data_IF_501391603437
#
_entry.id   IF_501391603437
#
_cell.length_a   1.000
_cell.length_b   1.000
_cell.length_c   1.000
_cell.angle_alpha   90.00
_cell.angle_beta   90.00
_cell.angle_gamma   90.00
#
_symmetry.space_group_name_H-M   'P 1'
#
loop_
_entity.id
_entity.type
_entity.pdbx_description
1 polymer ?
#
# COMPACT_ATOMS: atom_id res chain seq x y z
N UNK A 1 -12.60 0.70 -10.14
CA UNK A 1 -12.63 0.75 -8.82
C UNK A 1 -13.17 1.84 -8.07
N UNK A 2 -12.37 2.55 -7.53
CA UNK A 2 -12.53 4.05 -6.77
C UNK A 2 -13.84 4.82 -7.43
N UNK A 3 -14.31 4.91 -8.73
CA UNK A 3 -15.04 5.12 -9.01
C UNK A 3 -17.03 4.17 -9.05
N UNK A 4 -16.89 3.56 -8.69
CA UNK A 4 -17.75 2.50 -8.07
C UNK A 4 -17.80 2.84 -6.42
N UNK A 5 -16.59 2.87 -5.96
CA UNK A 5 -16.85 2.94 -4.03
C UNK A 5 -17.27 4.24 -3.90
N UNK A 6 -16.91 5.93 -4.45
CA UNK A 6 -17.27 6.53 -4.57
C UNK A 6 -18.77 7.14 -5.13
N UNK A 7 -19.52 6.11 -5.97
CA UNK A 7 -20.39 6.07 -6.23
C UNK A 7 -21.76 5.76 -5.23
N UNK A 8 -21.41 4.34 -4.63
CA UNK A 8 -22.12 4.37 -3.12
C UNK A 8 -22.07 4.87 -2.31
N UNK A 9 -20.88 5.28 -1.98
CA UNK A 9 -20.52 6.05 -0.97
C UNK A 9 -21.19 8.16 -0.74
N UNK A 10 -21.61 8.51 -1.98
CA UNK A 10 -21.95 9.34 -1.75
C UNK A 10 -23.36 9.84 -1.73
N UNK A 11 -24.48 8.43 -1.53
CA UNK A 11 -25.44 8.72 -1.50
C UNK A 11 -25.86 7.72 -0.55
N UNK A 12 -26.88 8.13 0.70
CA UNK A 12 -27.52 7.25 1.74
C UNK A 12 -28.23 6.27 1.10
N UNK A 13 -28.59 6.59 0.06
CA UNK A 13 -30.00 5.64 -0.71
C UNK A 13 -29.07 4.69 -1.49
N UNK A 14 -28.18 4.84 -1.59
CA UNK A 14 -27.37 3.87 -2.50
C UNK A 14 -26.02 3.06 -1.85
N UNK A 15 -25.81 3.47 -0.48
CA UNK A 15 -25.07 2.88 0.33
C UNK A 15 -26.09 1.83 1.06
N UNK A 16 -27.12 2.23 1.38
CA UNK A 16 -28.39 1.25 1.83
C UNK A 16 -28.51 0.06 0.92
N UNK A 17 -28.54 0.06 -0.43
CA UNK A 17 -28.85 -0.67 -1.74
C UNK A 17 -27.81 -1.92 -1.34
N UNK A 18 -26.24 -1.04 -1.18
CA UNK A 18 -25.29 -2.46 -0.97
C UNK A 18 -25.14 -3.10 0.25
N UNK A 19 -25.90 -2.78 1.14
CA UNK A 19 -25.70 -2.77 2.46
C UNK A 19 -26.83 -3.81 2.78
N UNK A 20 -27.85 -3.97 1.52
CA UNK A 20 -28.93 -4.99 1.72
C UNK A 20 -28.27 -5.99 0.98
N UNK A 21 -27.31 -6.18 -0.18
CA UNK A 21 -26.49 -6.95 -1.02
C UNK A 21 -25.61 -7.75 -0.03
N UNK A 22 -25.28 -7.45 0.89
CA UNK A 22 -24.11 -8.52 1.47
C UNK A 22 -24.25 -7.64 3.10
N UNK A 23 -24.26 -9.06 3.77
CA UNK A 23 -24.04 -8.57 5.94
C UNK A 23 -23.00 -7.87 6.19
N UNK A 24 -23.26 -6.58 6.28
CA UNK A 24 -22.62 -5.63 7.25
C UNK A 24 -21.33 -5.20 6.56
N UNK A 25 -21.00 -5.69 5.23
CA UNK A 25 -19.42 -5.57 5.22
C UNK A 25 -19.35 -3.86 4.71
N UNK A 26 -18.69 -3.21 4.82
CA UNK A 26 -18.31 -1.96 4.73
C UNK A 26 -16.98 -1.79 3.73
N UNK A 27 -17.42 -1.30 2.21
CA UNK A 27 -16.62 -0.89 1.40
C UNK A 27 -14.89 0.12 1.51
N UNK A 28 -14.36 -0.66 2.13
CA UNK A 28 -13.01 0.33 2.74
C UNK A 28 -12.79 1.81 1.02
N UNK A 29 -12.49 2.97 1.56
CA UNK A 29 -12.71 3.85 0.44
C UNK A 29 -10.53 3.55 0.63
N UNK A 30 -10.37 3.33 -0.70
CA UNK A 30 -9.07 3.53 -0.91
C UNK A 30 -8.13 4.26 -0.24
N UNK A 31 -7.14 3.99 0.68
CA UNK A 31 -7.11 5.08 1.91
C UNK A 31 -5.67 5.93 0.94
N UNK A 32 -5.36 7.19 0.78
CA UNK A 32 -4.64 7.42 -0.13
C UNK A 32 -3.22 7.51 1.06
N UNK A 33 -2.91 7.24 2.18
CA UNK A 33 -2.08 7.21 2.98
C UNK A 33 -1.31 5.93 3.41
N UNK A 34 -2.08 5.15 3.17
CA UNK A 34 -2.09 3.65 3.61
C UNK A 34 -2.47 2.79 2.55
N UNK A 35 -1.17 2.25 2.74
CA UNK A 35 -0.78 1.01 1.73
C UNK A 35 -1.80 0.16 1.51
N UNK A 36 -1.33 -0.88 3.30
CA UNK A 36 -2.09 -1.76 3.21
C UNK A 36 -3.86 -1.97 3.09
N UNK A 37 -4.13 -0.80 3.72
CA UNK A 37 -5.87 -0.34 3.30
C UNK A 37 -6.19 -0.03 2.27
N UNK A 38 -5.44 -0.26 1.37
CA UNK A 38 -5.29 0.02 -0.24
C UNK A 38 -5.46 -1.47 -0.86
N UNK A 39 -4.90 -2.58 -0.52
CA UNK A 39 -4.58 -4.08 -0.97
C UNK A 39 -5.98 -4.65 -0.32
N UNK A 40 -6.77 -4.44 1.01
CA UNK A 40 -7.57 -4.77 1.68
C UNK A 40 -8.69 -4.32 1.00
N UNK A 41 -8.35 -3.36 0.29
CA UNK A 41 -9.99 -2.65 -0.20
C UNK A 41 -9.92 -3.36 -1.95
N UNK A 42 -8.83 -3.58 -2.52
CA UNK A 42 -8.69 -4.54 -4.00
C UNK A 42 -8.99 -5.82 -3.35
N UNK A 43 -8.69 -6.77 -2.95
CA UNK A 43 -9.53 -7.88 -2.12
C UNK A 43 -11.17 -7.90 -1.86
N UNK A 44 -11.07 -6.96 -1.02
CA UNK A 44 -12.55 -7.05 -0.96
C UNK A 44 -13.00 -6.87 -1.95
N UNK A 45 -13.25 -5.60 -2.92
CA UNK A 45 -13.78 -5.57 -4.25
C UNK A 45 -13.65 -6.59 -5.19
N UNK A 46 -12.51 -7.47 -5.34
CA UNK A 46 -12.73 -8.81 -6.00
C UNK A 46 -13.54 -9.68 -5.68
N UNK A 47 -13.36 -10.20 -4.09
CA UNK A 47 -14.28 -10.94 -3.60
C UNK A 47 -15.70 -10.47 -4.05
N UNK A 48 -16.21 -9.71 -3.72
CA UNK A 48 -17.82 -9.00 -3.84
C UNK A 48 -17.84 -8.34 -5.35
N UNK A 49 -17.25 -8.95 -6.63
CA UNK A 49 -17.63 -8.44 -7.58
C UNK A 49 -18.80 -8.06 -8.25
N UNK A 50 -19.26 -9.46 -7.65
CA UNK A 50 -20.85 -9.94 -8.64
C UNK A 50 -22.23 -9.51 -7.52
N UNK A 51 -21.69 -9.63 -6.34
CA UNK A 51 -22.73 -8.51 -5.80
C UNK A 51 -22.66 -6.99 -6.04
N UNK A 52 -21.55 -6.43 -5.95
CA UNK A 52 -21.32 -5.05 -6.56
C UNK A 52 -22.01 -4.89 -8.17
N UNK A 53 -22.16 -5.63 -9.02
CA UNK A 53 -22.77 -6.13 -10.02
C UNK A 53 -24.20 -5.87 -9.88
N UNK A 54 -24.53 -6.66 -9.24
CA UNK A 54 -25.86 -6.98 -8.95
C UNK A 54 -26.71 -5.44 -7.92
N UNK A 55 -25.73 -5.18 -6.98
CA UNK A 55 -26.50 -3.93 -6.89
C UNK A 55 -26.55 -2.69 -7.64
N UNK A 56 -25.28 -2.56 -8.84
CA UNK A 56 -25.26 -1.70 -9.55
C UNK A 56 -26.39 -2.13 -10.65
N UNK A 57 -26.84 -3.00 -11.10
CA UNK A 57 -27.80 -3.61 -11.87
C UNK A 57 -29.49 -2.87 -11.09
N UNK A 58 -29.63 -3.55 -10.06
CA UNK A 58 -30.45 -2.56 -9.24
C UNK A 58 -30.88 -1.06 -9.43
N UNK A 59 -30.14 -0.35 -8.96
CA UNK A 59 -30.12 0.86 -9.29
C UNK A 59 -29.77 1.57 -10.51
N UNK A 60 -29.48 0.75 -11.90
CA UNK A 60 -30.01 1.17 -12.89
C UNK A 60 -31.45 1.09 -13.62
N UNK A 61 -32.01 0.55 -12.43
CA UNK A 61 -33.80 0.21 -13.05
C UNK A 61 -34.10 1.62 -12.19
N UNK A 62 -33.84 2.56 -11.48
CA UNK A 62 -34.01 3.55 -11.02
C UNK A 62 -34.67 4.42 -11.89
N UNK A 63 -35.48 5.47 -11.35
CA UNK A 63 -36.12 6.87 -11.75
C UNK A 63 -35.16 7.70 -11.99
N UNK A 64 -34.21 7.66 -11.56
CA UNK A 64 -33.47 9.03 -10.97
C UNK A 64 -32.19 8.92 -12.05
N UNK A 65 -32.11 9.52 -13.24
CA UNK A 65 -31.82 9.23 -14.19
C UNK A 65 -30.41 9.78 -14.20
N UNK A 66 -29.80 10.41 -13.33
CA UNK A 66 -28.64 10.85 -13.00
C UNK A 66 -27.87 9.42 -12.02
N UNK A 67 -28.57 8.80 -11.16
CA UNK A 67 -28.04 7.45 -10.49
C UNK A 67 -28.15 6.23 -11.41
N UNK A 68 -28.92 6.17 -12.28
CA UNK A 68 -29.15 5.18 -13.11
C UNK A 68 -28.74 4.64 -14.57
N UNK A 69 -28.28 6.53 -14.89
CA UNK A 69 -27.51 6.24 -16.17
C UNK A 69 -25.75 6.01 -15.41
N UNK A 70 -25.44 6.68 -14.17
CA UNK A 70 -23.90 6.44 -13.56
C UNK A 70 -23.92 4.96 -13.31
N UNK A 71 -24.88 4.49 -13.02
CA UNK A 71 -24.70 3.11 -12.63
C UNK A 71 -24.36 1.61 -13.77
N UNK A 72 -25.75 2.52 -14.88
CA UNK A 72 -25.22 1.79 -16.11
C UNK A 72 -23.84 1.45 -16.57
N UNK A 73 -22.99 2.75 -16.47
CA UNK A 73 -21.67 2.77 -16.91
C UNK A 73 -20.84 2.14 -16.34
N UNK A 74 -21.26 2.08 -14.81
CA UNK A 74 -19.99 1.40 -14.03
C UNK A 74 -20.43 -0.19 -14.35
N UNK A 75 -21.39 -0.53 -14.37
CA UNK A 75 -21.89 -1.96 -14.83
C UNK A 75 -20.80 -2.06 -15.98
N UNK A 76 -21.36 -1.82 -17.07
CA UNK A 76 -20.32 -2.10 -18.30
C UNK A 76 -19.03 -1.94 -17.87
N UNK A 77 -18.35 -1.32 -17.29
CA UNK A 77 -16.86 -0.80 -17.73
C UNK A 77 -16.28 -1.87 -15.69
N UNK A 78 -17.28 -2.59 -15.56
CA UNK A 78 -16.77 -3.79 -14.39
C UNK A 78 -17.05 -5.14 -15.11
N UNK A 79 -18.04 -5.24 -16.02
CA UNK A 79 -18.35 -6.72 -16.51
C UNK A 79 -17.37 -6.71 -18.04
N UNK A 80 -16.40 -5.59 -18.38
CA UNK A 80 -15.66 -5.68 -18.87
C UNK A 80 -14.72 -6.96 -19.28
N UNK A 81 -14.15 -8.04 -20.18
CA UNK A 81 -12.96 -9.00 -19.88
C UNK A 81 -11.93 -8.57 -19.30
N UNK A 82 -11.68 -7.31 -19.95
CA UNK A 82 -9.91 -6.42 -19.75
C UNK A 82 -10.03 -6.10 -18.16
N UNK A 83 -11.21 -5.46 -17.68
CA UNK A 83 -11.06 -5.46 -16.33
C UNK A 83 -10.76 -6.27 -15.08
N UNK A 84 -11.84 -7.44 -15.60
CA UNK A 84 -12.34 -8.37 -14.68
C UNK A 84 -10.55 -9.03 -15.02
N UNK A 85 -9.98 -9.00 -15.64
CA UNK A 85 -8.32 -9.74 -15.87
C UNK A 85 -7.54 -9.09 -15.06
N UNK A 86 -7.29 -7.56 -15.71
CA UNK A 86 -6.54 -6.27 -14.87
C UNK A 86 -7.32 -6.68 -13.25
N UNK A 87 -8.37 -6.68 -12.87
CA UNK A 87 -8.65 -6.86 -11.32
C UNK A 87 -7.72 -8.44 -10.66
N UNK A 88 -8.07 -9.13 -10.94
CA UNK A 88 -7.44 -10.44 -11.00
C UNK A 88 -6.33 -10.40 -11.05
N UNK A 89 -5.24 -9.99 -12.18
CA UNK A 89 -3.72 -9.65 -12.14
C UNK A 89 -3.41 -9.20 -11.00
N UNK A 90 -4.22 -7.82 -10.15
CA UNK A 90 -3.31 -6.79 -9.18
C UNK A 90 -3.66 -7.62 -8.19
N UNK A 91 -5.27 -8.79 -7.73
CA UNK A 91 -5.22 -8.90 -6.53
C UNK A 91 -4.05 -10.22 -6.30
N UNK A 92 -4.03 -10.93 -7.61
CA UNK A 92 -2.27 -12.05 -6.98
C UNK A 92 -1.44 -11.29 -6.69
N UNK A 93 -1.09 -10.18 -7.20
CA UNK A 93 0.26 -9.40 -7.12
C UNK A 93 -0.06 -9.21 -5.85
N UNK A 94 -1.19 -8.67 -5.42
CA UNK A 94 -1.45 -8.44 -4.08
C UNK A 94 -1.25 -9.45 -2.81
N UNK A 95 -1.19 -10.51 -2.99
CA UNK A 95 -1.16 -11.84 -2.17
C UNK A 95 0.41 -11.74 -1.73
N UNK A 96 1.41 -11.39 -2.82
CA UNK A 96 2.60 -11.15 -2.78
C UNK A 96 3.14 -10.37 -1.50
N UNK A 97 2.89 -9.07 -2.21
CA UNK A 97 2.81 -8.00 -1.15
C UNK A 97 2.37 -7.27 -0.20
N UNK A 98 1.15 -7.61 0.12
CA UNK A 98 0.60 -7.73 1.46
C UNK A 98 1.06 -7.98 2.66
N UNK A 99 1.38 -9.38 2.82
CA UNK A 99 2.31 -9.92 3.80
C UNK A 99 3.67 -8.83 4.25
N UNK A 100 4.26 -9.38 2.75
CA UNK A 100 5.65 -8.39 2.81
C UNK A 100 5.29 -7.11 3.57
N UNK A 101 4.50 -5.69 3.07
CA UNK A 101 4.26 -4.83 3.40
C UNK A 101 4.23 -4.73 4.88
N UNK A 102 3.15 -5.66 5.63
CA UNK A 102 2.68 -5.72 6.68
C UNK A 102 4.25 -6.18 7.64
N UNK A 103 4.82 -7.50 7.09
CA UNK A 103 6.24 -7.49 7.92
C UNK A 103 7.41 -6.37 8.02
N UNK A 104 7.25 -5.59 7.10
CA UNK A 104 7.85 -4.44 6.84
C UNK A 104 7.73 -3.37 7.92
N UNK A 105 6.43 -3.30 8.33
CA UNK A 105 5.60 -2.41 9.12
C UNK A 105 5.81 -2.91 10.39
N UNK A 106 6.13 -4.17 10.74
CA UNK A 106 6.43 -4.44 12.35
C UNK A 106 7.47 -4.01 13.07
N UNK A 107 6.82 -3.39 14.10
CA UNK A 107 7.80 -2.35 15.09
C UNK A 107 8.72 -3.43 15.55
N UNK A 108 8.74 -4.39 15.78
CA UNK A 108 9.56 -5.24 16.22
C UNK A 108 10.54 -6.15 15.19
N UNK A 109 10.46 -5.94 13.54
CA UNK A 109 11.73 -6.40 12.56
C UNK A 109 12.94 -6.15 12.78
N UNK A 110 13.53 -6.89 12.54
CA UNK A 110 14.98 -6.61 12.63
C UNK A 110 15.22 -6.03 10.51
N UNK A 111 16.60 -5.28 10.93
CA UNK A 111 16.68 -5.28 9.56
C UNK A 111 17.18 -6.53 8.89
N UNK A 112 18.22 -7.61 9.33
CA UNK A 112 18.62 -8.71 8.64
C UNK A 112 16.95 -9.57 8.04
N UNK A 113 16.27 -9.02 9.02
CA UNK A 113 15.06 -10.20 8.67
C UNK A 113 14.40 -9.61 7.75
N UNK A 114 14.09 -8.43 7.39
CA UNK A 114 13.68 -7.19 6.61
C UNK A 114 14.42 -7.42 5.43
N UNK A 115 15.53 -7.65 5.42
CA UNK A 115 16.50 -7.72 4.22
C UNK A 115 16.08 -9.23 3.44
N UNK A 116 16.13 -10.04 4.51
CA UNK A 116 15.54 -11.79 3.97
C UNK A 116 14.13 -11.73 3.39
N UNK A 117 13.49 -11.16 4.18
CA UNK A 117 12.11 -10.97 3.59
C UNK A 117 11.86 -10.24 2.29
N UNK A 118 12.32 -9.11 2.43
CA UNK A 118 12.73 -8.47 0.54
C UNK A 118 13.16 -9.40 -0.30
N UNK A 119 14.51 -10.64 -0.45
CA UNK A 119 14.71 -11.69 -1.10
C UNK A 119 13.82 -12.25 -1.30
N UNK A 120 13.50 -12.87 -0.09
CA UNK A 120 12.19 -14.09 -0.36
C UNK A 120 10.93 -13.01 -1.36
N UNK A 121 10.48 -12.11 -1.02
CA UNK A 121 9.51 -11.73 -2.03
C UNK A 121 9.83 -11.59 -3.77
N UNK A 122 11.50 -11.15 -3.56
CA UNK A 122 11.44 -10.95 -4.89
C UNK A 122 11.79 -12.45 -5.40
N UNK A 123 12.10 -13.50 -4.95
CA UNK A 123 12.85 -14.76 -5.71
C UNK A 123 11.27 -15.39 -5.68
N UNK A 124 10.38 -14.78 -4.76
CA UNK A 124 8.52 -15.43 -5.33
C UNK A 124 8.05 -15.14 -6.45
N UNK A 125 8.30 -13.43 -6.62
CA UNK A 125 7.89 -12.96 -8.03
C UNK A 125 8.51 -13.25 -8.95
N UNK A 126 9.56 -13.60 -8.96
CA UNK A 126 10.94 -13.24 -10.08
C UNK A 126 10.32 -14.86 -10.61
N UNK A 127 9.87 -16.16 -9.84
CA UNK A 127 10.00 -17.30 -10.65
C UNK A 127 8.71 -17.23 -10.60
N UNK A 128 7.41 -16.71 -10.47
CA UNK A 128 6.54 -16.45 -10.80
C UNK A 128 6.17 -15.84 -12.48
N UNK A 129 6.73 -14.63 -12.46
CA UNK A 129 7.29 -13.98 -13.74
C UNK A 129 7.98 -15.13 -14.61
N UNK A 130 8.90 -16.06 -14.46
CA UNK A 130 9.37 -16.87 -15.31
C UNK A 130 8.53 -18.13 -15.49
N UNK A 131 7.45 -18.89 -14.49
CA UNK A 131 6.09 -19.76 -14.83
C UNK A 131 5.03 -18.94 -15.15
N UNK A 132 4.99 -18.27 -16.04
CA UNK A 132 3.76 -17.07 -16.26
C UNK A 132 2.30 -17.63 -16.65
N UNK A 133 3.13 -19.26 -17.67
CA UNK A 133 2.54 -19.52 -18.34
C UNK A 133 1.48 -20.63 -17.18
N UNK A 134 2.07 -21.51 -16.38
CA UNK A 134 1.00 -22.06 -15.45
C UNK A 134 0.61 -21.02 -14.73
N UNK A 135 1.09 -19.80 -14.04
CA UNK A 135 0.55 -19.30 -12.67
C UNK A 135 -0.92 -18.34 -13.83
N UNK A 136 -0.44 -17.74 -15.06
CA UNK A 136 -1.78 -17.17 -15.56
C UNK A 136 -2.93 -17.80 -15.95
N UNK A 137 -2.73 -19.06 -16.40
CA UNK A 137 -3.58 -20.06 -16.79
C UNK A 137 -4.72 -20.17 -15.64
N UNK A 138 -4.19 -20.14 -14.82
CA UNK A 138 -5.13 -20.77 -13.03
C UNK A 138 -5.99 -18.78 -12.71
N UNK A 139 -5.27 -17.91 -13.23
CA UNK A 139 -5.81 -16.62 -12.93
C UNK A 139 -7.05 -16.30 -14.38
N UNK A 140 -6.87 -17.05 -15.45
CA UNK A 140 -7.70 -16.91 -16.63
C UNK A 140 -9.10 -17.46 -16.48
N UNK A 141 -8.28 -18.85 -16.18
CA UNK A 141 -9.95 -19.90 -15.33
C UNK A 141 -10.44 -19.43 -14.63
N UNK A 142 -10.33 -18.50 -13.68
CA UNK A 142 -10.82 -17.70 -12.67
C UNK A 142 -11.54 -16.75 -13.47
N UNK A 143 -10.99 -15.82 -14.27
CA UNK A 143 -11.53 -14.81 -14.84
C UNK A 143 -12.74 -15.25 -16.15
N UNK A 144 -12.91 -16.51 -15.93
CA UNK A 144 -13.49 -16.74 -17.25
C UNK A 144 -14.92 -17.52 -16.33
N UNK A 145 -14.79 -18.08 -14.93
CA UNK A 145 -15.37 -18.40 -13.71
C UNK A 145 -16.23 -16.71 -13.63
N UNK A 146 -15.67 -16.16 -13.48
CA UNK A 146 -16.05 -14.74 -12.60
C UNK A 146 -17.29 -13.79 -14.28
N UNK A 147 -16.12 -13.81 -15.36
CA UNK A 147 -16.94 -13.28 -16.52
C UNK A 147 -18.34 -14.44 -16.66
N UNK A 148 -18.58 -15.52 -16.69
CA UNK A 148 -19.69 -16.01 -17.25
C UNK A 148 -20.83 -15.62 -15.67
N UNK A 149 -20.40 -16.02 -15.03
CA UNK A 149 -21.10 -15.78 -13.42
C UNK A 149 -21.68 -13.87 -14.05
N UNK A 150 -21.36 -13.00 -14.53
CA UNK A 150 -21.42 -11.75 -14.40
C UNK A 150 -22.17 -11.42 -15.90
N UNK A 151 -22.23 -12.57 -16.52
CA UNK A 151 -23.03 -12.82 -17.94
C UNK A 151 -22.21 -11.98 -18.96
N UNK A 152 -20.73 -12.52 -19.45
CA UNK A 152 -19.32 -11.90 -20.16
C UNK A 152 -18.77 -12.85 -20.81
N UNK A 153 -18.47 -12.21 -22.06
CA UNK A 153 -17.98 -13.15 -22.61
C UNK A 153 -15.82 -12.49 -22.55
N UNK A 154 -15.20 -12.98 -22.06
CA UNK A 154 -13.77 -12.70 -22.50
C UNK A 154 -13.18 -12.31 -24.02
N UNK A 155 -13.10 -11.65 -24.70
CA UNK A 155 -12.32 -11.48 -25.75
C UNK A 155 -11.30 -10.95 -26.24
N UNK A 156 -10.82 -11.10 -27.67
CA UNK A 156 -9.78 -10.21 -27.97
C UNK A 156 -9.80 -8.88 -27.92
N UNK A 157 -8.96 -8.02 -27.20
CA UNK A 157 -9.33 -6.46 -27.62
C UNK A 157 -9.33 -6.00 -29.32
N UNK A 158 -9.99 -5.31 -29.61
CA UNK A 158 -9.20 -4.69 -30.94
C UNK A 158 -7.92 -4.61 -31.09
N UNK A 159 -6.78 -5.24 -32.17
CA UNK A 159 -6.01 -4.60 -32.57
C UNK A 159 -5.81 -3.89 -33.54
N UNK A 160 -4.94 -2.69 -33.26
CA UNK A 160 -4.87 -1.93 -34.66
C UNK A 160 -3.23 -2.25 -35.01
N UNK A 161 -3.43 -2.07 -36.49
CA UNK A 161 -1.97 -2.40 -37.45
C UNK A 161 -0.73 -1.59 -37.06
N UNK A 162 -0.69 -0.50 -36.95
CA UNK A 162 -0.26 0.36 -36.19
C UNK A 162 0.07 0.93 -34.69
N UNK A 163 0.59 0.77 -34.16
CA UNK A 163 0.74 1.30 -32.90
C UNK A 163 2.17 2.21 -32.34
N UNK A 164 2.41 2.72 -31.86
CA UNK A 164 3.77 3.61 -31.71
C UNK A 164 4.36 3.40 -30.79
N UNK A 165 3.96 2.86 -29.72
CA UNK A 165 4.05 3.34 -27.63
C UNK A 165 4.06 1.88 -27.05
N UNK A 166 3.21 0.42 -28.05
CA UNK A 166 3.04 -0.92 -27.61
C UNK A 166 3.70 -1.57 -29.07
N UNK A 167 4.47 -2.88 -28.62
CA UNK A 167 4.31 -4.26 -29.21
C UNK A 167 2.48 -4.77 -29.47
N UNK A 168 2.78 -5.15 -30.68
CA UNK A 168 1.43 -5.75 -31.16
C UNK A 168 1.91 -7.63 -31.14
N UNK A 169 1.99 -8.02 -30.11
CA UNK A 169 2.24 -9.48 -29.53
C UNK A 169 1.64 -10.54 -30.84
N UNK A 170 1.92 -11.17 -32.08
CA UNK A 170 0.92 -12.04 -32.99
C UNK A 170 0.95 -13.17 -31.90
N UNK A 171 -0.42 -13.30 -31.56
CA UNK A 171 -0.80 -14.21 -30.97
C UNK A 171 -2.02 -14.57 -30.72
N UNK A 172 -1.76 -16.00 -30.42
CA UNK A 172 -3.04 -16.64 -31.33
C UNK A 172 -4.30 -16.75 -30.34
N UNK A 173 -4.52 -16.54 -29.03
CA UNK A 173 -5.32 -16.52 -28.07
C UNK A 173 -5.73 -15.10 -27.04
N UNK A 174 -6.83 -15.29 -27.00
CA UNK A 174 -7.17 -13.81 -25.92
C UNK A 174 -6.56 -14.03 -24.35
N UNK A 175 -6.44 -15.66 -24.37
CA UNK A 175 -5.45 -15.72 -22.83
C UNK A 175 -4.04 -15.40 -23.25
N UNK A 176 -3.28 -15.66 -24.49
CA UNK A 176 -2.04 -15.16 -24.70
C UNK A 176 -1.59 -13.77 -24.41
N UNK A 177 -2.44 -12.76 -25.14
CA UNK A 177 -2.71 -11.59 -25.21
C UNK A 177 -2.49 -10.99 -23.67
N UNK A 178 -3.71 -11.51 -22.73
CA UNK A 178 -3.68 -11.02 -21.70
C UNK A 178 -2.38 -10.99 -20.79
N UNK A 179 -1.94 -12.61 -20.85
CA UNK A 179 -0.55 -12.74 -20.36
C UNK A 179 0.33 -12.07 -20.53
N UNK A 180 0.81 -11.88 -22.06
CA UNK A 180 1.88 -10.90 -21.80
C UNK A 180 1.71 -9.09 -21.90
N UNK A 181 0.61 -8.73 -22.32
CA UNK A 181 0.17 -7.91 -22.27
C UNK A 181 -0.02 -7.21 -20.85
N UNK A 182 -0.92 -8.06 -19.85
CA UNK A 182 -1.32 -7.54 -18.49
C UNK A 182 -0.21 -7.81 -17.72
N UNK A 183 -0.44 -9.41 -17.24
CA UNK A 183 -0.04 -10.17 -16.28
C UNK A 183 2.15 -9.79 -16.67
N UNK A 184 2.39 -9.81 -17.68
CA UNK A 184 4.21 -10.05 -17.21
C UNK A 184 4.51 -8.47 -17.60
N UNK A 185 3.75 -7.61 -17.87
CA UNK A 185 4.18 -5.94 -17.89
C UNK A 185 4.10 -5.37 -16.58
N UNK A 186 2.53 -6.11 -15.54
CA UNK A 186 2.53 -5.58 -14.37
C UNK A 186 3.97 -6.35 -13.08
N UNK A 187 4.15 -7.62 -13.63
CA UNK A 187 5.23 -8.30 -12.93
C UNK A 187 6.92 -7.41 -12.56
N UNK A 188 7.14 -7.25 -14.39
CA UNK A 188 7.78 -6.63 -14.95
C UNK A 188 8.09 -5.45 -14.27
N UNK A 189 7.08 -4.33 -14.15
CA UNK A 189 7.13 -3.25 -13.87
C UNK A 189 7.18 -3.48 -11.99
N UNK A 190 6.57 -4.42 -11.10
CA UNK A 190 6.77 -4.06 -9.58
C UNK A 190 8.10 -5.13 -9.48
N UNK A 191 8.80 -5.60 -10.32
CA UNK A 191 10.21 -6.23 -9.84
C UNK A 191 11.26 -5.47 -10.22
N UNK A 192 10.96 -4.68 -11.33
CA UNK A 192 11.82 -3.41 -11.56
C UNK A 192 11.73 -2.15 -9.92
N UNK A 193 10.80 -1.74 -9.80
CA UNK A 193 10.37 -1.20 -8.49
C UNK A 193 11.02 -1.67 -7.37
N UNK A 194 10.91 -2.89 -7.04
CA UNK A 194 11.21 -3.48 -5.68
C UNK A 194 12.94 -3.66 -6.30
N UNK A 195 13.47 -3.72 -7.09
CA UNK A 195 15.27 -3.97 -7.39
C UNK A 195 15.55 -2.63 -7.06
N UNK A 196 14.66 -1.50 -7.69
CA UNK A 196 15.08 -0.07 -7.69
C UNK A 196 15.04 0.55 -5.85
N UNK A 197 14.24 0.08 -5.74
CA UNK A 197 13.88 0.35 -3.85
C UNK A 197 14.94 -0.01 -2.59
N UNK A 198 14.68 -1.36 -2.95
CA UNK A 198 15.75 -2.13 -2.41
C UNK A 198 17.38 -2.80 -2.98
N UNK A 199 17.74 -1.81 -3.86
CA UNK A 199 18.92 -1.90 -4.83
C UNK A 199 19.94 -2.59 -3.72
N UNK A 200 21.42 -3.38 -4.13
CA UNK A 200 21.88 -4.11 -3.70
C UNK A 200 22.77 -3.14 -2.49
N UNK A 201 22.96 -2.00 -2.97
CA UNK A 201 23.81 -1.01 -1.77
C UNK A 201 22.71 -0.58 -0.95
N UNK A 202 21.39 -0.39 -1.03
CA UNK A 202 20.50 -0.13 -0.10
C UNK A 202 20.83 -1.55 1.16
N UNK A 203 20.30 -2.45 0.84
CA UNK A 203 20.52 -3.86 1.25
C UNK A 203 21.68 -4.01 2.09
N UNK A 204 22.67 -3.73 1.41
CA UNK A 204 24.12 -3.32 2.47
C UNK A 204 24.28 -2.52 3.38
N UNK A 205 23.38 -1.61 3.38
CA UNK A 205 23.46 -0.53 4.53
C UNK A 205 22.98 -1.05 5.73
N UNK A 206 22.05 -2.10 5.85
CA UNK A 206 21.29 -2.78 6.36
C UNK A 206 22.32 -3.55 7.58
N UNK A 207 23.33 -4.28 6.88
CA UNK A 207 24.58 -4.62 7.61
C UNK A 207 25.26 -3.26 8.60
N UNK A 208 24.73 -2.51 8.53
CA UNK A 208 25.77 -1.32 9.35
C UNK A 208 25.08 -1.69 10.69
N UNK A 209 24.01 -2.41 11.52
CA UNK A 209 23.62 -2.87 12.59
C UNK A 209 24.78 -3.49 13.39
N UNK A 210 25.42 -4.72 12.39
CA UNK A 210 26.96 -5.30 13.29
C UNK A 210 27.49 -4.41 13.38
N UNK A 211 27.82 -2.79 13.59
CA UNK A 211 28.45 -1.91 14.35
C UNK A 211 27.80 -2.08 15.73
N UNK A 212 26.32 -2.59 16.15
CA UNK A 212 25.99 -2.29 17.52
C UNK A 212 26.64 -3.22 18.14
N UNK A 213 27.14 -2.31 19.43
CA UNK A 213 27.58 -3.04 20.21
C UNK A 213 27.17 -4.55 21.17
N UNK A 214 25.74 -4.20 21.12
CA UNK A 214 25.10 -5.41 21.55
C UNK A 214 25.00 -6.76 20.62
N UNK A 215 25.27 -6.23 19.10
CA UNK A 215 25.32 -7.27 18.00
C UNK A 215 26.78 -7.97 17.85
N UNK A 216 27.67 -6.72 18.23
CA UNK A 216 29.42 -7.24 17.80
C UNK A 216 29.36 -8.38 19.22
N UNK A 217 29.05 -8.27 20.44
CA UNK A 217 29.03 -9.19 21.32
C UNK A 217 28.60 -10.53 21.34
N UNK A 218 28.04 -10.49 20.63
CA UNK A 218 26.87 -11.85 19.83
C UNK A 218 27.57 -12.57 18.66
N UNK A 219 28.39 -11.83 18.12
CA UNK A 219 28.78 -12.62 16.42
C UNK A 219 30.24 -12.90 16.80
N UNK A 220 30.83 -14.10 16.15
CA UNK A 220 32.02 -14.55 16.08
C UNK A 220 32.87 -13.96 15.29
N UNK A 221 34.19 -13.37 15.47
CA UNK A 221 35.27 -12.40 14.85
C UNK A 221 35.37 -12.53 13.56
N UNK A 222 34.99 -13.82 13.11
CA UNK A 222 35.67 -14.16 11.08
C UNK A 222 34.70 -13.45 10.76
N UNK A 223 33.14 -13.74 11.48
CA UNK A 223 32.07 -13.48 10.29
C UNK A 223 31.58 -11.65 10.12
N UNK A 224 32.35 -11.21 11.24
CA UNK A 224 31.93 -9.38 11.21
C UNK A 224 33.36 -9.00 10.16
N UNK A 225 34.91 -9.51 10.03
CA UNK A 225 35.71 -9.05 9.20
C UNK A 225 35.17 -8.62 7.84
N UNK A 226 34.77 -10.31 7.18
CA UNK A 226 34.30 -10.50 5.77
C UNK A 226 32.71 -9.41 5.32
N UNK A 227 32.08 -9.12 6.70
CA UNK A 227 30.80 -8.01 6.13
C UNK A 227 31.16 -6.66 6.65
N UNK A 228 32.38 -6.46 7.43
CA UNK A 228 32.99 -5.19 7.73
C UNK A 228 33.77 -4.76 6.61
N UNK A 229 34.95 -5.40 5.88
CA UNK A 229 35.38 -4.76 4.59
C UNK A 229 34.55 -3.87 3.84
N UNK A 230 33.52 -4.77 3.06
CA UNK A 230 32.26 -4.03 2.70
C UNK A 230 31.63 -2.65 2.65
N UNK A 231 31.65 -2.23 4.70
CA UNK A 231 30.85 -1.53 4.78
C UNK A 231 32.29 -0.53 4.95
N UNK A 232 33.21 -0.74 4.84
CA UNK A 232 34.37 0.49 5.39
C UNK A 232 34.19 1.41 3.98
N UNK A 233 34.09 1.39 2.99
CA UNK A 233 34.66 2.01 1.85
C UNK A 233 33.41 2.89 0.61
N UNK A 234 32.92 2.84 1.25
CA UNK A 234 31.43 3.11 0.16
C UNK A 234 30.04 4.23 1.44
N UNK A 235 30.12 3.70 2.40
CA UNK A 235 29.01 3.91 3.08
C UNK A 235 29.10 5.42 3.63
N UNK A 236 30.44 5.77 4.72
CA UNK A 236 30.61 6.90 4.96
C UNK A 236 29.78 8.08 4.57
N UNK A 237 30.55 8.39 3.39
CA UNK A 237 30.14 9.69 2.64
C UNK A 237 28.43 9.75 1.82
N UNK A 238 27.93 8.81 2.00
CA UNK A 238 26.51 8.85 1.80
C UNK A 238 25.40 8.80 2.70
N UNK A 239 25.53 7.91 3.74
CA UNK A 239 24.95 7.72 5.01
C UNK A 239 24.42 9.21 5.67
N UNK A 240 25.29 10.18 5.66
CA UNK A 240 25.20 11.90 6.43
C UNK A 240 24.42 12.59 4.99
N UNK A 241 23.83 12.22 3.74
CA UNK A 241 22.70 12.75 2.98
C UNK A 241 21.78 11.68 2.78
N UNK A 242 21.37 10.70 2.54
CA UNK A 242 20.91 9.28 2.49
C UNK A 242 19.85 8.35 3.48
N UNK A 243 20.13 9.16 5.03
CA UNK A 243 19.03 8.91 6.20
C UNK A 243 17.68 9.49 5.32
N UNK A 244 16.75 9.23 4.60
CA UNK A 244 15.51 9.85 4.55
C UNK A 244 15.28 9.67 6.37
N UNK A 245 15.23 10.58 7.09
CA UNK A 245 14.44 10.34 8.31
C UNK A 245 13.16 10.36 8.07
N UNK A 246 12.83 8.68 7.72
CA UNK A 246 11.19 8.22 7.10
C UNK A 246 11.23 7.22 8.18
N UNK A 247 11.85 7.22 9.38
CA UNK A 247 11.31 6.65 10.69
C UNK A 247 9.58 6.70 10.89
N UNK A 248 8.81 5.79 10.70
CA UNK A 248 7.23 6.29 10.44
C UNK A 248 7.25 7.58 11.56
N UNK A 249 7.88 7.48 12.98
CA UNK A 249 8.05 8.40 13.95
C UNK A 249 8.45 9.72 13.29
N UNK A 250 9.06 9.67 12.37
CA UNK A 250 9.28 11.15 12.03
C UNK A 250 8.22 11.34 11.05
N UNK A 251 7.44 10.61 10.33
CA UNK A 251 6.20 11.03 9.25
C UNK A 251 5.24 11.23 10.32
N UNK A 252 5.10 10.94 11.15
CA UNK A 252 4.35 10.58 12.32
C UNK A 252 4.56 12.37 13.17
N UNK A 253 5.68 12.97 13.14
CA UNK A 253 6.28 14.05 13.16
C UNK A 253 6.35 15.21 13.00
N UNK A 254 5.87 14.85 11.11
CA UNK A 254 5.52 16.09 10.76
C UNK A 254 3.73 16.27 10.83
N UNK A 255 3.84 14.88 10.28
CA UNK A 255 2.24 15.18 10.31
C UNK A 255 1.78 15.46 11.17
N UNK A 256 2.17 15.60 12.24
CA UNK A 256 1.12 16.03 13.54
C UNK A 256 1.65 17.63 13.36
N UNK A 257 2.74 18.00 13.03
CA UNK A 257 3.47 18.85 13.08
C UNK A 257 2.72 20.01 11.81
N UNK A 258 2.23 19.32 10.98
CA UNK A 258 1.52 20.06 9.83
C UNK A 258 0.40 20.41 10.40
N UNK A 259 -0.61 19.54 11.42
CA UNK A 259 -1.86 19.48 11.71
C UNK A 259 -1.76 20.76 13.38
N UNK A 260 -0.60 20.88 13.80
CA UNK A 260 -0.53 21.90 14.98
C UNK A 260 -0.22 23.15 14.40
N UNK A 261 0.80 23.28 13.01
CA UNK A 261 1.26 24.74 13.25
C UNK A 261 0.06 24.81 11.82
N UNK A 262 -0.83 25.22 12.04
CA UNK A 262 -1.95 25.79 11.12
C UNK A 262 -1.51 27.29 11.03
N UNK A 263 -1.79 28.09 9.48
CA UNK A 263 -2.18 29.45 9.30
C UNK A 263 -2.39 30.53 9.88
N UNK A 264 -3.42 29.90 10.83
CA UNK A 264 -4.28 30.87 11.85
C UNK A 264 -3.64 30.69 13.59
N UNK A 265 -2.43 29.88 13.47
CA UNK A 265 -1.65 29.48 14.65
C UNK A 265 0.34 29.67 14.32
N UNK A 266 0.24 31.44 13.07
CA UNK A 266 1.78 31.36 12.80
C UNK A 266 2.93 32.03 13.62
N UNK A 267 1.82 32.26 15.05
CA UNK A 267 2.80 33.22 16.10
C UNK A 267 3.48 31.77 17.15
N UNK A 268 3.47 30.75 17.03
CA UNK A 268 3.45 30.04 18.11
C UNK A 268 4.95 29.94 18.12
N UNK A 269 5.15 29.88 19.48
CA UNK A 269 6.69 29.53 19.77
C UNK A 269 6.88 28.39 20.34
N UNK A 270 8.29 27.89 19.57
CA UNK A 270 8.65 26.84 19.08
C UNK A 270 9.08 25.66 20.64
N UNK A 271 9.02 26.38 21.94
CA UNK A 271 8.75 25.41 23.08
C UNK A 271 7.51 24.67 23.02
N UNK A 272 6.50 25.71 23.02
CA UNK A 272 5.23 25.28 22.91
C UNK A 272 4.61 24.59 21.77
N UNK A 273 5.17 24.69 20.38
CA UNK A 273 4.96 23.44 19.61
C UNK A 273 5.14 22.09 19.35
N UNK A 274 6.62 22.01 20.41
CA UNK A 274 6.86 21.07 20.80
C UNK A 274 6.68 19.95 22.12
N UNK A 275 5.73 20.79 22.77
CA UNK A 275 4.99 20.82 23.62
C UNK A 275 3.52 19.68 23.22
N UNK A 276 2.87 20.93 22.51
CA UNK A 276 1.58 20.28 21.96
C UNK A 276 1.91 18.85 20.53
N UNK A 277 2.82 18.76 20.02
CA UNK A 277 3.45 17.57 18.91
C UNK A 277 3.47 16.59 19.62
N UNK A 278 4.56 16.55 21.02
CA UNK A 278 4.89 15.68 21.80
C UNK A 278 3.56 14.86 22.36
N UNK A 279 2.45 15.54 23.16
CA UNK A 279 1.26 15.69 23.63
C UNK A 279 0.51 15.08 22.45
N UNK A 280 0.05 15.18 21.10
CA UNK A 280 -0.39 14.59 20.25
C UNK A 280 -0.21 13.03 19.57
N UNK A 281 1.95 13.08 19.61
CA UNK A 281 2.05 11.88 19.23
C UNK A 281 1.68 10.78 20.06
N UNK A 282 2.49 11.12 21.85
CA UNK A 282 2.11 10.24 22.78
C UNK A 282 0.58 10.38 24.00
N UNK A 283 -0.56 10.48 22.85
CA UNK A 283 -2.21 10.57 23.73
C UNK A 283 -1.97 9.07 24.44
N UNK A 284 -1.47 8.39 24.43
CA UNK A 284 -1.67 7.01 25.26
C UNK A 284 -0.62 7.57 26.24
N UNK A 285 0.20 7.90 26.89
CA UNK A 285 0.95 8.89 27.74
C UNK A 285 -0.20 9.42 28.70
N UNK A 286 -0.73 9.20 29.36
CA UNK A 286 -1.76 10.10 30.43
C UNK A 286 -0.15 10.68 31.56
N UNK A 287 -0.36 12.10 31.31
CA UNK A 287 0.93 12.50 32.26
C UNK A 287 0.17 12.30 33.79
N UNK A 288 0.45 11.91 35.11
CA UNK A 288 0.39 11.67 36.12
C UNK A 288 0.23 12.86 36.90
N UNK A 289 -0.90 13.35 37.42
CA UNK A 289 -1.30 15.06 37.80
C UNK A 289 -0.27 14.49 39.27
N UNK A 290 -0.16 13.75 39.60
CA UNK A 290 0.62 14.03 41.13
C UNK A 290 2.44 14.25 40.69
N UNK A 291 3.00 13.91 39.96
CA UNK A 291 4.42 14.02 39.58
C UNK A 291 4.36 14.94 38.88
N UNK A 292 3.31 15.98 37.80
CA UNK A 292 3.32 17.27 37.41
C UNK A 292 3.32 18.15 38.60
N UNK A 293 2.46 18.35 39.49
CA UNK A 293 2.01 19.08 41.09
C UNK A 293 3.66 19.36 41.69
N UNK A 294 4.11 17.79 42.10
CA UNK A 294 5.66 17.81 42.57
C UNK A 294 6.48 18.28 41.89
N UNK A 295 6.69 18.34 40.80
CA UNK A 295 7.34 19.13 39.93
C UNK A 295 7.43 21.03 39.96
N UNK A 296 5.99 21.07 40.04
CA UNK A 296 5.81 22.63 39.68
C UNK A 296 6.04 22.58 40.99
N UNK A 297 5.57 22.60 42.59
CA UNK A 297 6.13 22.87 43.84
C UNK A 297 7.40 23.10 43.58
N UNK A 298 8.18 22.26 43.07
CA UNK A 298 9.66 22.34 42.87
C UNK A 298 10.13 23.43 42.30
N UNK A 299 9.66 23.67 41.38
CA UNK A 299 10.22 24.54 40.36
C UNK A 299 9.55 26.12 41.14
N UNK A 300 11.53 27.02 41.59
CA UNK A 300 11.52 28.21 41.54
C UNK A 300 10.78 29.28 41.07
N UNK A 301 10.49 29.24 39.97
CA UNK A 301 9.18 30.31 39.12
C UNK A 301 7.83 29.64 39.25
N UNK A 302 7.46 30.32 40.02
CA UNK A 302 5.60 30.45 40.79
C UNK A 302 5.05 30.83 39.26
N UNK A 303 5.24 31.57 38.43
CA UNK A 303 4.84 32.48 37.36
C UNK A 303 5.21 31.60 36.54
N UNK A 304 4.20 30.02 35.97
CA UNK A 304 4.07 29.83 34.60
C UNK A 304 4.13 30.86 32.99
N UNK A 305 4.75 31.24 32.25
CA UNK A 305 4.60 31.32 31.39
C UNK A 305 3.43 30.41 30.42
N UNK A 306 1.88 30.03 31.52
CA UNK A 306 0.78 29.25 30.37
C UNK A 306 0.70 29.89 29.55
N UNK A 307 1.97 29.27 27.84
CA UNK A 307 1.62 29.30 27.05
C UNK A 307 0.11 29.13 26.47
N UNK A 308 -0.83 30.13 26.59
CA UNK A 308 -1.76 29.99 26.11
C UNK A 308 -2.03 30.79 24.50
#
# INVERSE_FOLDING_TARGET
MQAVISFFKQSAKRSQVWKESIDFISISSLCETKWVDRHDSVLKFTTHLIELSKALSQIMKWKDTNSSSKALTLVYSIKQGEFIIALLCLADILKFTLPFSKQLQNKSIDLMDASAAVKDTQSVLEETRKYSDLYFKTIFEQAQKLAAELDTDIKLPRLVDRQKHRNNPALASAEEYFRVTVFCTVYDEILSDMSLRFSKNCLQSFDLRLLLPKVIVKLESNKLKNRMEVVYLRSSQKILLSLPVSVATAETSFSTLRRTKTWLRSRILEDRLNCLCLLHIHRDIVPSTEKVIERFGKSKRRRLQIIL
#
